data_IF_972016893336
#
_entry.id   IF_972016893336
#
_cell.length_a   1.000
_cell.length_b   1.000
_cell.length_c   1.000
_cell.angle_alpha   90.00
_cell.angle_beta   90.00
_cell.angle_gamma   90.00
#
_symmetry.space_group_name_H-M   'P 1'
#
loop_
_entity.id
_entity.type
_entity.pdbx_description
1 polymer ?
#
# COMPACT_ATOMS: atom_id res chain seq x y z
N UNK A 1 11.84 -13.83 -6.83
CA UNK A 1 12.14 -12.12 -6.43
C UNK A 1 10.74 -11.90 -5.10
N UNK A 2 9.46 -11.31 -6.06
CA UNK A 2 8.29 -11.28 -4.90
C UNK A 2 8.10 -12.25 -4.01
N UNK A 3 7.95 -13.12 -4.67
CA UNK A 3 7.52 -14.32 -3.37
C UNK A 3 8.39 -14.50 -1.96
N UNK A 4 9.97 -13.90 -2.37
CA UNK A 4 10.37 -14.48 -1.66
C UNK A 4 10.75 -13.02 -0.53
N UNK A 5 10.65 -11.54 -1.34
CA UNK A 5 10.44 -10.61 -0.74
C UNK A 5 9.24 -10.31 0.36
N UNK A 6 8.08 -11.17 -0.30
CA UNK A 6 6.68 -11.37 0.69
C UNK A 6 6.96 -12.39 1.60
N UNK A 7 8.15 -13.46 1.47
CA UNK A 7 8.29 -14.51 2.74
C UNK A 7 9.17 -13.66 3.78
N UNK A 8 9.87 -12.55 3.12
CA UNK A 8 10.39 -12.25 4.38
C UNK A 8 10.17 -11.16 5.59
N UNK A 9 8.60 -10.36 4.98
CA UNK A 9 8.19 -10.01 5.85
C UNK A 9 7.04 -10.47 7.00
N UNK A 10 7.28 -11.95 6.92
CA UNK A 10 6.29 -12.79 8.28
C UNK A 10 4.49 -13.11 7.26
N UNK A 11 4.56 -13.16 6.38
CA UNK A 11 3.40 -13.44 5.47
C UNK A 11 2.94 -14.90 5.66
N UNK A 12 3.97 -15.71 5.79
CA UNK A 12 3.84 -17.43 5.52
C UNK A 12 3.88 -17.35 4.00
N UNK A 13 3.51 -16.80 3.25
CA UNK A 13 3.75 -16.90 2.09
C UNK A 13 5.42 -17.71 1.62
N UNK A 14 5.29 -18.84 0.97
CA UNK A 14 6.59 -19.98 0.64
C UNK A 14 6.81 -19.69 -1.31
N UNK A 15 5.72 -19.83 -1.87
CA UNK A 15 5.68 -19.20 -3.29
C UNK A 15 4.34 -18.28 -3.77
N UNK A 16 4.48 -18.57 -4.95
CA UNK A 16 3.47 -18.21 -5.73
C UNK A 16 3.20 -18.27 -6.92
N UNK A 17 2.01 -18.98 -7.39
CA UNK A 17 1.42 -20.18 -8.70
C UNK A 17 0.32 -19.01 -9.52
N UNK A 18 0.99 -19.41 -10.65
CA UNK A 18 -0.06 -18.52 -11.55
C UNK A 18 -0.91 -19.67 -12.25
N UNK A 19 -2.09 -19.73 -12.16
CA UNK A 19 -3.08 -20.80 -12.83
C UNK A 19 -3.68 -20.20 -14.32
N UNK A 20 -4.06 -21.00 -15.21
CA UNK A 20 -4.50 -20.48 -16.14
C UNK A 20 -5.90 -21.13 -15.91
N UNK A 21 -6.78 -20.53 -16.22
CA UNK A 21 -8.53 -20.38 -15.89
C UNK A 21 -8.74 -20.49 -17.15
N UNK A 22 -9.81 -20.80 -17.37
CA UNK A 22 -11.01 -20.98 -18.86
C UNK A 22 -11.78 -19.36 -18.36
N UNK A 23 -12.06 -18.60 -19.83
CA UNK A 23 -12.97 -17.39 -19.71
C UNK A 23 -14.02 -17.74 -18.57
N UNK A 24 -14.65 -18.95 -18.85
CA UNK A 24 -16.31 -19.90 -18.41
C UNK A 24 -15.77 -19.19 -16.36
N UNK A 25 -14.85 -19.53 -16.12
CA UNK A 25 -13.80 -19.47 -14.92
C UNK A 25 -13.74 -17.70 -13.97
N UNK A 26 -13.33 -17.22 -15.52
CA UNK A 26 -13.03 -15.91 -15.03
C UNK A 26 -13.96 -15.39 -14.80
N UNK A 27 -15.18 -15.46 -15.45
CA UNK A 27 -16.49 -15.01 -14.64
C UNK A 27 -17.28 -15.40 -13.69
N UNK A 28 -16.75 -16.32 -12.65
CA UNK A 28 -17.14 -16.48 -11.08
C UNK A 28 -16.00 -15.91 -10.49
N UNK A 29 -14.86 -15.36 -10.80
CA UNK A 29 -14.34 -14.74 -9.82
C UNK A 29 -14.29 -13.51 -10.56
N UNK A 30 -14.46 -12.58 -11.18
CA UNK A 30 -14.51 -11.64 -11.64
C UNK A 30 -16.06 -10.63 -11.78
N UNK A 31 -16.38 -9.64 -11.08
CA UNK A 31 -17.20 -8.64 -11.39
C UNK A 31 -17.86 -8.92 -13.21
N UNK A 32 -18.96 -8.26 -13.11
CA UNK A 32 -19.64 -8.50 -14.20
C UNK A 32 -19.42 -7.19 -14.72
N UNK A 33 -18.83 -5.72 -14.31
CA UNK A 33 -18.47 -4.82 -14.95
C UNK A 33 -16.93 -5.04 -15.39
N UNK A 34 -16.28 -5.25 -14.60
CA UNK A 34 -14.84 -5.59 -14.72
C UNK A 34 -14.50 -6.35 -15.96
N UNK A 35 -15.49 -7.75 -16.23
CA UNK A 35 -15.42 -8.30 -17.21
C UNK A 35 -15.64 -7.71 -18.66
N UNK A 36 -16.69 -6.68 -18.35
CA UNK A 36 -17.18 -5.96 -19.40
C UNK A 36 -15.92 -4.90 -19.67
N UNK A 37 -15.08 -4.11 -18.74
CA UNK A 37 -14.18 -3.61 -19.24
C UNK A 37 -12.90 -3.89 -20.11
N UNK A 38 -12.66 -5.74 -19.25
CA UNK A 38 -11.65 -6.11 -19.91
C UNK A 38 -11.85 -7.27 -21.39
N UNK A 39 -13.43 -7.15 -21.66
CA UNK A 39 -13.83 -7.23 -23.39
C UNK A 39 -13.36 -6.14 -23.78
N UNK A 40 -13.88 -5.09 -23.65
CA UNK A 40 -13.53 -3.73 -24.21
C UNK A 40 -11.98 -3.09 -24.69
N UNK A 41 -11.49 -3.49 -23.62
CA UNK A 41 -9.77 -3.30 -23.76
C UNK A 41 -9.49 -4.52 -24.87
N UNK A 42 -9.87 -5.91 -24.88
CA UNK A 42 -9.10 -6.92 -25.01
C UNK A 42 -9.87 -6.82 -26.66
N UNK A 43 -10.87 -5.98 -27.20
CA UNK A 43 -11.31 -5.28 -28.36
C UNK A 43 -10.42 -4.10 -29.02
N UNK A 44 -10.33 -3.03 -28.11
CA UNK A 44 -9.72 -2.18 -28.45
C UNK A 44 -8.42 -2.54 -29.19
N UNK A 45 -7.39 -3.71 -28.54
CA UNK A 45 -6.51 -3.76 -28.15
C UNK A 45 -6.42 -5.00 -29.39
N UNK A 46 -6.97 -5.09 -30.24
CA UNK A 46 -6.86 -6.51 -30.94
C UNK A 46 -5.68 -6.05 -32.16
N UNK A 47 -4.74 -7.09 -32.40
CA UNK A 47 -3.73 -7.69 -32.80
C UNK A 47 -3.66 -7.09 -34.44
N UNK A 48 -2.87 -6.33 -34.62
CA UNK A 48 -2.76 -5.83 -36.15
C UNK A 48 -1.48 -6.83 -36.71
N UNK A 49 -0.90 -7.32 -35.78
CA UNK A 49 0.33 -8.64 -36.14
C UNK A 49 0.50 -9.70 -35.67
N UNK A 50 0.52 -10.87 -35.63
CA UNK A 50 0.85 -11.93 -35.12
C UNK A 50 1.97 -11.97 -34.13
N UNK A 51 2.68 -10.80 -34.21
CA UNK A 51 3.83 -11.11 -33.16
C UNK A 51 3.29 -10.01 -32.20
N UNK A 52 2.17 -9.64 -32.22
CA UNK A 52 1.63 -8.35 -31.19
C UNK A 52 1.42 -9.27 -29.57
N UNK A 53 1.96 -8.68 -28.74
CA UNK A 53 1.43 -9.25 -27.34
C UNK A 53 0.57 -7.75 -26.65
N UNK A 54 -0.48 -8.55 -25.88
CA UNK A 54 -1.43 -7.62 -25.13
C UNK A 54 -0.98 -8.28 -23.74
N UNK A 55 -1.28 -7.58 -22.82
CA UNK A 55 -0.51 -8.02 -21.53
C UNK A 55 -1.91 -6.60 -20.61
N UNK A 56 -2.85 -7.38 -19.95
CA UNK A 56 -3.47 -6.95 -18.78
C UNK A 56 -2.93 -7.45 -17.82
N UNK A 57 -3.13 -6.83 -16.34
CA UNK A 57 -3.39 -7.07 -14.97
C UNK A 57 -4.60 -6.15 -14.19
N UNK A 58 -5.13 -6.67 -13.18
CA UNK A 58 -6.55 -6.53 -12.91
C UNK A 58 -6.35 -7.12 -11.47
N UNK A 59 -6.08 -5.99 -10.62
CA UNK A 59 -5.74 -6.16 -9.22
C UNK A 59 -7.33 -5.66 -7.99
N UNK A 60 -8.13 -6.42 -7.33
CA UNK A 60 -8.61 -5.67 -6.32
C UNK A 60 -8.38 -6.30 -4.94
N UNK A 61 -9.19 -6.15 -4.04
CA UNK A 61 -9.59 -6.82 -2.78
C UNK A 61 -9.34 -8.63 -2.67
N UNK A 62 -10.07 -8.82 -3.38
CA UNK A 62 -10.63 -10.13 -4.10
C UNK A 62 -10.04 -11.30 -5.11
N UNK A 63 -8.98 -10.26 -6.27
CA UNK A 63 -8.77 -11.49 -6.97
C UNK A 63 -7.85 -10.78 -7.55
N UNK A 64 -6.40 -11.25 -7.95
CA UNK A 64 -5.54 -11.02 -8.66
C UNK A 64 -5.23 -11.96 -10.15
N UNK A 65 -5.95 -10.86 -11.41
CA UNK A 65 -5.62 -11.56 -12.95
C UNK A 65 -5.10 -10.86 -13.59
N UNK A 66 -4.48 -11.76 -14.42
CA UNK A 66 -3.35 -11.44 -15.25
C UNK A 66 -4.66 -12.45 -16.95
N UNK A 67 -4.46 -11.21 -17.67
CA UNK A 67 -5.18 -11.82 -19.05
C UNK A 67 -3.61 -11.51 -20.12
N UNK A 68 -3.71 -12.56 -21.22
CA UNK A 68 -2.82 -12.37 -22.08
C UNK A 68 -2.99 -13.02 -23.39
N UNK A 69 -2.70 -12.21 -24.59
CA UNK A 69 -2.72 -12.44 -25.55
C UNK A 69 -1.61 -12.35 -26.79
N UNK A 70 -1.45 -13.36 -27.75
CA UNK A 70 -0.18 -13.24 -28.41
C UNK A 70 -1.06 -13.82 -29.56
N UNK A 71 -0.58 -12.08 -30.61
CA UNK A 71 -1.31 -12.24 -32.23
C UNK A 71 -3.11 -12.49 -32.14
N UNK A 72 -3.47 -13.22 -32.99
CA UNK A 72 -4.52 -13.48 -33.20
C UNK A 72 -5.14 -14.86 -32.27
N UNK A 73 -4.38 -14.86 -31.42
CA UNK A 73 -4.17 -15.95 -30.54
C UNK A 73 -5.74 -16.05 -29.55
N UNK A 74 -6.73 -16.64 -29.16
CA UNK A 74 -7.20 -16.57 -28.05
C UNK A 74 -6.76 -16.03 -26.90
N UNK A 75 -7.67 -15.08 -25.91
CA UNK A 75 -6.50 -14.62 -25.06
C UNK A 75 -7.02 -16.02 -23.44
N UNK A 76 -6.15 -15.52 -22.57
CA UNK A 76 -5.61 -16.74 -21.89
C UNK A 76 -5.63 -16.08 -20.71
N UNK A 77 -6.47 -16.68 -20.05
CA UNK A 77 -6.44 -15.65 -18.04
C UNK A 77 -5.80 -16.51 -17.12
N UNK A 78 -5.14 -15.64 -16.10
CA UNK A 78 -4.10 -16.63 -15.01
C UNK A 78 -4.46 -16.22 -14.02
N UNK A 79 -4.76 -17.01 -12.43
CA UNK A 79 -4.93 -15.97 -11.40
C UNK A 79 -3.83 -16.54 -10.94
N UNK A 80 -3.50 -15.61 -9.67
CA UNK A 80 -2.75 -15.51 -9.19
C UNK A 80 -3.26 -16.26 -7.50
N UNK A 81 -2.55 -17.19 -7.12
CA UNK A 81 -2.61 -17.88 -6.00
C UNK A 81 -1.14 -18.25 -4.76
N UNK A 82 -1.63 -18.05 -3.71
CA UNK A 82 -0.73 -18.35 -2.61
C UNK A 82 -0.20 -19.39 -2.21
N UNK A 83 1.36 -19.57 -2.07
CA UNK A 83 1.28 -21.14 -1.23
C UNK A 83 1.95 -21.04 0.21
N UNK A 84 1.39 -21.62 1.07
CA UNK A 84 2.08 -21.05 2.49
C UNK A 84 2.81 -22.84 3.35
N UNK A 85 3.91 -22.41 3.61
CA UNK A 85 4.91 -23.05 4.34
C UNK A 85 5.10 -24.15 3.36
N UNK A 86 5.02 -25.47 3.87
CA UNK A 86 5.35 -26.66 3.20
C UNK A 86 3.70 -27.26 2.75
N UNK A 87 3.12 -26.61 2.54
CA UNK A 87 1.29 -26.76 2.24
C UNK A 87 1.74 -27.02 0.33
N UNK A 88 1.18 -28.59 -0.24
CA UNK A 88 0.60 -28.25 -1.64
C UNK A 88 -0.38 -27.42 -1.56
N UNK A 89 -1.54 -27.23 -0.80
CA UNK A 89 -2.65 -26.42 -1.40
C UNK A 89 -2.33 -25.06 -1.51
N UNK A 90 -2.52 -24.49 -2.78
CA UNK A 90 -2.81 -23.16 -3.13
C UNK A 90 -3.96 -21.91 -2.74
N UNK A 91 -3.76 -21.25 -2.10
CA UNK A 91 -5.11 -20.25 -1.47
C UNK A 91 -5.27 -19.37 -2.57
N UNK A 92 -6.55 -18.92 -2.68
CA UNK A 92 -7.17 -17.92 -3.32
C UNK A 92 -6.84 -16.51 -2.50
N UNK A 93 -6.55 -15.87 -3.51
CA UNK A 93 -5.83 -14.21 -3.04
C UNK A 93 -6.59 -13.64 -2.04
N UNK A 94 -8.29 -14.22 -2.22
CA UNK A 94 -9.01 -13.57 -1.29
C UNK A 94 -9.05 -14.15 -0.07
N UNK A 95 -8.25 -14.89 0.12
CA UNK A 95 -8.61 -15.50 1.30
C UNK A 95 -6.70 -15.36 2.56
N UNK A 96 -6.49 -14.53 1.65
CA UNK A 96 -5.22 -13.72 2.33
C UNK A 96 -5.72 -12.64 3.41
N UNK A 97 -4.70 -12.56 4.19
CA UNK A 97 -5.21 -11.40 4.96
C UNK A 97 -5.33 -10.14 4.52
N UNK A 98 -5.59 -9.37 5.14
CA UNK A 98 -5.67 -7.64 4.85
C UNK A 98 -4.58 -6.75 4.35
N UNK A 99 -3.09 -7.28 5.34
CA UNK A 99 -2.04 -6.93 5.16
C UNK A 99 -1.30 -7.57 3.98
N UNK A 100 -1.26 -8.98 4.13
CA UNK A 100 -0.77 -9.73 3.15
C UNK A 100 -1.11 -9.41 2.01
N UNK A 101 -2.21 -8.98 1.67
CA UNK A 101 -2.95 -8.59 0.11
C UNK A 101 -2.45 -7.08 0.23
N UNK A 102 -2.33 -6.28 0.99
CA UNK A 102 -1.56 -4.78 1.12
C UNK A 102 -0.52 -4.58 0.24
N UNK A 103 0.81 -5.63 1.05
CA UNK A 103 1.87 -5.96 0.12
C UNK A 103 1.83 -6.15 -0.48
N UNK A 104 1.52 -6.76 -1.34
CA UNK A 104 1.14 -7.07 -3.02
C UNK A 104 1.25 -5.27 -3.64
N UNK A 105 0.51 -4.85 -3.33
CA UNK A 105 0.43 -3.13 -3.84
C UNK A 105 1.76 -2.19 -3.49
N UNK A 106 2.06 -3.03 -2.48
CA UNK A 106 3.80 -2.12 -2.03
C UNK A 106 5.03 -3.07 -3.61
N UNK A 107 4.84 -4.73 -3.96
CA UNK A 107 5.75 -4.82 -4.44
C UNK A 107 5.69 -4.75 -5.79
N UNK A 108 4.58 -3.64 -6.42
CA UNK A 108 4.68 -3.08 -7.80
C UNK A 108 5.40 -1.77 -7.54
N UNK A 109 5.38 -0.92 -6.02
CA UNK A 109 6.13 0.29 -6.22
C UNK A 109 7.10 -0.12 -5.97
N UNK A 110 7.92 -0.75 -5.25
CA UNK A 110 9.41 -2.12 -5.04
C UNK A 110 9.74 -2.13 -6.50
N UNK A 111 9.46 -2.74 -7.06
CA UNK A 111 9.95 -3.63 -8.37
C UNK A 111 9.36 -3.02 -9.76
N UNK A 112 9.27 -1.70 -9.74
CA UNK A 112 9.01 -0.68 -10.62
C UNK A 112 10.35 -0.10 -11.05
N UNK A 113 10.23 -0.60 -12.67
CA UNK A 113 11.98 0.21 -13.20
C UNK A 113 11.70 1.29 -13.78
N UNK A 114 10.76 2.16 -13.77
CA UNK A 114 10.39 3.51 -14.02
C UNK A 114 11.16 4.72 -13.22
N UNK A 115 11.52 6.10 -14.52
CA UNK A 115 12.49 6.91 -13.69
C UNK A 115 10.93 7.94 -13.62
N UNK A 116 10.82 8.71 -12.59
CA UNK A 116 9.88 10.34 -12.66
C UNK A 116 8.24 10.01 -12.33
N UNK A 117 8.45 8.67 -11.30
CA UNK A 117 7.31 7.92 -10.44
C UNK A 117 6.86 9.01 -9.50
N UNK A 118 6.18 9.41 -8.77
CA UNK A 118 5.48 10.16 -7.47
C UNK A 118 4.15 9.02 -7.40
N UNK A 119 4.47 7.83 -6.30
CA UNK A 119 3.56 7.11 -5.30
C UNK A 119 3.05 8.04 -4.68
N UNK A 120 1.61 7.89 -4.66
CA UNK A 120 0.74 8.80 -2.93
C UNK A 120 0.06 7.64 -2.43
N UNK A 121 0.27 7.27 -1.09
CA UNK A 121 -0.54 6.30 -0.81
C UNK A 121 -1.02 6.75 0.44
N UNK A 122 -2.29 7.05 0.59
CA UNK A 122 -3.62 6.98 1.88
C UNK A 122 -3.24 6.04 3.35
N UNK A 123 -2.93 6.78 4.18
CA UNK A 123 -2.81 5.59 5.39
C UNK A 123 -1.75 3.93 4.95
N UNK A 124 -0.72 5.12 4.89
CA UNK A 124 0.48 3.59 4.43
C UNK A 124 0.44 2.67 5.79
N UNK A 125 0.34 2.71 7.07
CA UNK A 125 0.43 1.80 8.20
C UNK A 125 -1.16 0.99 8.18
N UNK A 126 -2.00 1.19 7.64
CA UNK A 126 -3.17 0.72 7.59
C UNK A 126 -3.37 -1.12 7.55
N UNK A 127 -3.23 -1.83 8.42
CA UNK A 127 -3.08 -3.27 8.31
C UNK A 127 -1.79 -4.15 8.46
N UNK A 128 -0.97 -3.21 8.56
CA UNK A 128 0.55 -3.62 9.02
C UNK A 128 0.96 -2.88 10.47
N UNK A 129 1.69 -4.19 10.77
CA UNK A 129 2.89 -3.87 12.13
C UNK A 129 3.43 -3.13 12.00
N UNK A 130 3.31 -2.34 12.83
CA UNK A 130 4.23 -0.96 12.84
C UNK A 130 5.90 -0.81 12.31
N UNK A 131 6.71 -2.25 12.65
CA UNK A 131 8.35 -2.35 12.35
C UNK A 131 7.87 -2.54 10.78
N UNK A 132 6.90 -3.18 10.15
CA UNK A 132 6.65 -3.31 8.30
C UNK A 132 6.57 -2.21 7.74
N UNK A 133 5.80 -1.48 8.21
CA UNK A 133 5.54 -0.04 7.66
C UNK A 133 7.30 0.83 7.82
N UNK A 134 8.22 0.55 8.69
CA UNK A 134 9.16 1.24 8.85
C UNK A 134 10.30 0.59 7.59
N UNK A 135 10.08 -0.70 7.57
CA UNK A 135 10.90 -1.49 6.86
C UNK A 135 10.11 -0.85 5.14
N UNK A 136 9.16 -1.22 4.71
CA UNK A 136 8.56 -0.60 3.94
C UNK A 136 9.25 0.46 3.31
N UNK A 137 9.28 1.65 4.20
CA UNK A 137 9.78 2.69 3.78
C UNK A 137 11.67 3.16 3.60
N UNK A 138 12.07 2.03 4.37
CA UNK A 138 13.42 1.95 4.09
C UNK A 138 13.96 0.99 2.38
N UNK A 139 12.86 0.23 2.80
CA UNK A 139 13.05 -0.62 1.17
C UNK A 139 12.88 0.53 0.56
N UNK A 140 11.89 1.40 0.13
CA UNK A 140 11.48 2.07 -0.80
C UNK A 140 13.17 3.20 -1.35
N UNK A 141 13.62 3.62 -0.34
CA UNK A 141 14.64 4.51 -0.32
C UNK A 141 15.74 3.88 -0.27
N UNK A 142 16.06 2.59 -0.66
CA UNK A 142 17.09 1.82 -0.86
C UNK A 142 17.05 1.67 -2.21
N UNK A 143 15.83 1.32 -2.86
CA UNK A 143 15.35 0.49 -4.23
C UNK A 143 15.64 1.96 -4.56
N UNK A 144 14.96 2.98 -4.72
CA UNK A 144 14.94 3.95 -5.20
C UNK A 144 16.15 5.11 -4.81
N UNK A 145 17.55 4.53 -4.53
CA UNK A 145 18.20 5.43 -4.50
C UNK A 145 18.87 6.25 -4.94
N UNK A 146 18.91 5.83 -6.43
CA UNK A 146 19.37 6.44 -7.63
C UNK A 146 18.29 6.84 -9.07
N UNK A 147 17.40 7.06 -8.63
CA UNK A 147 16.14 7.15 -9.24
C UNK A 147 15.53 7.90 -8.81
N UNK A 148 14.61 8.66 -9.74
CA UNK A 148 13.68 9.96 -9.60
C UNK A 148 12.66 10.06 -8.74
N UNK A 149 12.04 8.45 -8.06
CA UNK A 149 11.15 7.79 -7.45
C UNK A 149 10.75 9.07 -6.39
N UNK A 150 9.36 9.14 -6.02
CA UNK A 150 9.56 9.87 -4.16
C UNK A 150 7.74 9.01 -3.75
N UNK A 151 7.86 9.01 -2.93
CA UNK A 151 6.91 8.19 -2.02
C UNK A 151 6.06 9.18 -0.88
N UNK A 152 4.86 9.62 -1.58
CA UNK A 152 4.35 10.57 -0.54
C UNK A 152 3.26 9.97 0.24
N UNK A 153 2.84 9.79 1.14
CA UNK A 153 2.17 9.40 2.40
C UNK A 153 1.74 9.53 3.40
N UNK A 154 0.58 9.29 3.89
CA UNK A 154 -0.20 9.56 5.01
C UNK A 154 0.15 8.59 6.01
N UNK A 155 -0.26 8.71 7.79
CA UNK A 155 0.19 7.96 8.18
C UNK A 155 -0.35 8.33 9.64
N UNK A 156 -1.09 7.46 10.12
CA UNK A 156 -1.74 7.68 12.09
C UNK A 156 -0.39 6.89 13.14
N UNK A 157 0.71 7.14 12.39
CA UNK A 157 1.88 5.91 12.89
C UNK A 157 3.03 6.94 13.13
N UNK A 158 3.17 7.23 14.63
CA UNK A 158 4.25 8.67 15.04
C UNK A 158 5.44 7.79 15.28
N UNK A 159 5.64 6.54 15.14
CA UNK A 159 7.02 5.68 15.73
C UNK A 159 8.04 5.77 14.47
N UNK A 160 7.43 5.79 13.17
CA UNK A 160 8.01 6.16 11.62
C UNK A 160 8.60 7.71 11.71
N UNK A 161 8.38 8.41 12.60
CA UNK A 161 8.89 10.01 12.55
C UNK A 161 10.21 9.96 13.51
N UNK A 162 11.62 9.89 12.14
CA UNK A 162 12.85 9.46 12.99
C UNK A 162 13.25 10.44 11.56
N UNK A 163 14.63 10.97 11.75
CA UNK A 163 15.11 11.13 11.38
C UNK A 163 16.30 10.75 10.71
N UNK A 164 16.45 9.08 10.67
CA UNK A 164 16.60 8.12 10.56
C UNK A 164 16.20 7.75 9.01
N UNK A 165 14.52 7.76 8.77
CA UNK A 165 14.22 7.59 8.00
C UNK A 165 13.66 9.03 6.85
N UNK A 166 13.86 10.02 7.68
CA UNK A 166 13.05 11.38 6.70
C UNK A 166 14.16 12.23 7.36
N UNK A 167 14.16 13.37 6.33
CA UNK A 167 14.58 14.94 6.61
C UNK A 167 13.12 15.46 7.34
N UNK A 168 14.00 16.91 7.66
CA UNK A 168 12.98 17.58 8.41
C UNK A 168 12.21 18.26 7.28
N UNK A 169 12.36 18.55 6.42
CA UNK A 169 11.44 18.92 5.28
C UNK A 169 10.62 18.12 4.59
N UNK A 170 10.80 16.76 5.31
CA UNK A 170 10.02 15.54 4.11
C UNK A 170 8.83 15.18 5.47
N UNK A 171 8.71 15.90 6.46
CA UNK A 171 7.67 15.48 7.22
C UNK A 171 6.50 16.35 7.49
N UNK A 172 5.76 16.42 7.30
CA UNK A 172 4.25 17.48 7.62
C UNK A 172 3.73 16.66 8.36
N UNK A 173 2.54 17.93 9.11
CA UNK A 173 1.76 18.06 9.79
C UNK A 173 0.43 18.31 9.04
N UNK A 174 -0.53 17.58 9.31
CA UNK A 174 -2.22 18.26 8.84
C UNK A 174 -3.21 18.53 10.02
N UNK A 175 -3.96 19.32 10.07
CA UNK A 175 -4.22 19.77 11.78
C UNK A 175 -5.75 20.55 11.06
N UNK A 176 -6.30 20.21 11.78
CA UNK A 176 -7.98 20.61 11.56
C UNK A 176 -8.43 21.83 12.53
N UNK A 177 -8.66 22.99 12.41
CA UNK A 177 -9.46 23.78 13.31
C UNK A 177 -11.03 23.80 14.01
N UNK A 178 -11.34 24.90 14.92
CA UNK A 178 -12.59 24.37 14.98
C UNK A 178 -13.27 24.79 14.42
N UNK A 179 -13.39 25.59 13.21
CA UNK A 179 -13.82 26.05 11.95
C UNK A 179 -14.01 25.10 10.99
N UNK A 180 -13.29 23.82 11.11
CA UNK A 180 -13.04 22.82 10.29
C UNK A 180 -12.01 22.97 9.19
N UNK A 181 -11.36 23.62 9.20
CA UNK A 181 -10.36 24.46 7.42
C UNK A 181 -9.00 23.61 8.67
N UNK A 182 -8.76 22.47 7.29
CA UNK A 182 -7.31 21.83 7.45
C UNK A 182 -6.34 22.93 6.97
N UNK A 183 -5.22 22.42 7.79
CA UNK A 183 -3.77 23.14 7.57
C UNK A 183 -2.88 22.20 7.15
N UNK A 184 -1.98 22.68 6.22
CA UNK A 184 -0.82 21.99 6.01
C UNK A 184 0.86 22.32 6.62
N UNK A 185 1.50 22.39 7.46
CA UNK A 185 2.99 22.79 7.55
C UNK A 185 3.63 21.81 8.12
N UNK A 186 4.90 22.31 7.70
CA UNK A 186 6.47 21.06 7.61
C UNK A 186 6.86 21.09 9.39
N UNK A 187 7.42 20.30 9.43
CA UNK A 187 8.25 20.50 10.86
C UNK A 187 9.50 21.98 10.75
N UNK A 188 10.09 21.59 9.74
CA UNK A 188 11.29 23.13 9.35
C UNK A 188 10.11 24.26 10.20
N UNK A 189 9.05 24.15 10.39
CA UNK A 189 8.31 25.63 10.84
C UNK A 189 9.06 26.10 12.42
N UNK A 190 9.38 24.87 12.62
CA UNK A 190 9.52 24.65 14.65
C UNK A 190 11.29 24.56 14.58
N UNK A 191 11.87 25.29 13.68
CA UNK A 191 13.48 25.05 13.65
C UNK A 191 14.15 25.30 14.73
N UNK A 192 13.38 26.61 15.59
CA UNK A 192 13.97 26.96 17.09
C UNK A 192 14.26 25.46 18.28
N UNK A 193 13.68 24.24 17.93
CA UNK A 193 13.66 23.23 18.95
C UNK A 193 14.94 22.66 18.92
N UNK A 194 16.40 23.44 19.40
CA UNK A 194 17.85 22.68 19.37
C UNK A 194 17.88 20.89 18.81
N UNK A 195 17.94 21.27 17.62
CA UNK A 195 17.73 20.32 16.51
C UNK A 195 18.72 19.28 16.41
N UNK A 196 19.12 18.42 17.69
CA UNK A 196 20.41 17.36 17.46
C UNK A 196 19.95 16.64 18.18
N UNK A 197 19.03 16.38 18.68
CA UNK A 197 18.33 14.63 19.35
C UNK A 197 17.63 14.03 18.88
N UNK A 198 17.91 13.22 17.77
CA UNK A 198 16.89 12.09 17.16
C UNK A 198 15.71 11.72 18.12
N UNK A 199 16.23 11.36 19.08
CA UNK A 199 15.55 10.30 20.17
C UNK A 199 14.22 10.52 20.63
N UNK A 200 13.38 11.77 20.05
CA UNK A 200 12.47 12.22 20.99
C UNK A 200 11.68 13.17 19.85
N UNK A 201 11.21 12.68 18.50
CA UNK A 201 10.26 13.35 17.57
C UNK A 201 9.09 13.05 18.10
N UNK A 202 8.40 11.75 17.84
CA UNK A 202 7.42 11.04 18.53
C UNK A 202 6.96 11.53 19.65
N UNK A 203 7.41 11.36 20.78
CA UNK A 203 7.47 11.98 21.71
C UNK A 203 6.74 13.60 22.33
N UNK A 204 8.06 14.55 21.36
CA UNK A 204 7.38 15.80 21.37
C UNK A 204 6.07 16.03 20.41
N UNK A 205 5.93 15.33 19.52
CA UNK A 205 4.83 15.24 18.64
C UNK A 205 3.42 14.87 19.63
N UNK A 206 3.86 13.94 20.34
CA UNK A 206 2.58 13.38 21.40
C UNK A 206 2.12 14.42 22.67
N UNK A 207 3.46 15.34 22.67
CA UNK A 207 3.22 16.10 23.86
C UNK A 207 2.61 17.73 23.10
N UNK A 208 1.94 17.60 22.15
CA UNK A 208 1.62 18.46 21.32
C UNK A 208 2.44 19.49 20.54
N UNK A 209 4.20 19.77 21.05
CA UNK A 209 4.94 20.84 20.50
C UNK A 209 4.75 21.04 19.17
N UNK A 210 4.22 19.96 18.26
CA UNK A 210 4.11 20.02 16.68
C UNK A 210 2.51 20.79 16.37
N UNK A 211 1.80 20.40 16.96
CA UNK A 211 -0.08 20.67 16.46
C UNK A 211 -0.17 19.25 16.33
N UNK A 212 -1.14 19.47 15.58
CA UNK A 212 -1.85 17.85 15.03
C UNK A 212 -2.04 16.99 15.49
N UNK A 213 -2.08 16.50 16.89
CA UNK A 213 -2.28 16.18 17.69
C UNK A 213 -4.12 16.03 18.21
N UNK A 214 -4.34 14.94 18.07
CA UNK A 214 -6.12 14.74 18.25
C UNK A 214 -6.18 14.89 19.91
N UNK A 215 -7.49 16.41 20.10
CA UNK A 215 -7.50 17.08 21.21
C UNK A 215 -9.10 15.60 21.55
N UNK A 216 -8.97 14.67 22.70
CA UNK A 216 -10.08 14.00 22.95
C UNK A 216 -10.46 14.51 24.25
N UNK A 217 -11.42 14.95 24.25
CA UNK A 217 -12.32 15.14 25.71
C UNK A 217 -13.35 14.47 26.10
N UNK A 218 -12.19 13.66 27.27
CA UNK A 218 -13.04 12.16 27.62
C UNK A 218 -14.22 12.46 28.73
N UNK A 219 -14.18 13.52 29.41
CA UNK A 219 -15.21 14.12 30.35
C UNK A 219 -16.51 14.43 29.81
N UNK A 220 -16.15 14.75 28.60
CA UNK A 220 -17.33 15.10 27.47
C UNK A 220 -17.92 13.78 27.23
N UNK A 221 -17.15 12.69 26.60
CA UNK A 221 -17.74 11.66 26.49
C UNK A 221 -18.09 10.67 27.58
N UNK A 222 -17.68 11.08 28.76
CA UNK A 222 -18.14 10.06 29.99
C UNK A 222 -19.67 10.87 30.61
N UNK A 223 -19.72 12.07 30.28
CA UNK A 223 -21.24 12.28 30.45
C UNK A 223 -22.26 12.21 29.33
N UNK A 224 -21.40 11.76 28.67
CA UNK A 224 -22.95 12.02 27.24
C UNK A 224 -22.76 10.05 27.45
N UNK A 225 -22.21 9.67 27.85
CA UNK A 225 -22.67 7.71 28.28
C UNK A 225 -23.03 7.92 29.56
N UNK A 226 -23.51 8.83 30.63
CA UNK A 226 -23.56 8.91 31.92
C UNK A 226 -23.10 8.01 32.83
N UNK A 227 -21.67 8.03 32.23
CA UNK A 227 -20.57 7.04 33.21
C UNK A 227 -20.32 8.61 34.75
N UNK A 228 -20.69 7.28 35.47
CA UNK A 228 -20.25 8.21 36.87
C UNK A 228 -18.87 8.15 37.65
N UNK A 229 -17.84 8.74 37.61
CA UNK A 229 -16.88 9.05 38.40
C UNK A 229 -16.61 7.90 39.93
N UNK A 230 -16.46 6.97 39.31
CA UNK A 230 -15.94 6.17 40.82
C UNK A 230 -14.66 7.21 41.78
#
# INVERSE_FOLDING_TARGET
QVAEVLSSFDTGISGLCKEEVGMDELDKIVPPEIRFTITELLRANAPKRDSDKFGLTIRNENFFVGIEREGAGEPKATVLRTRHGGSLLAFDFQDESDGTRRLFDFMDILFTQSEDKVFVIDELNRSFHPMLTQHLVELFNQVHANDDCQLVFTTHENDIMSYEYFRRDEIWFVERDEEGLSRLYPLDDFATDGARSDARLNKKYLEGRYGGVPVIDLSRARAALNIREG
#
